data_IF_747552601767
#
_entry.id   IF_747552601767
#
_cell.length_a   1.000
_cell.length_b   1.000
_cell.length_c   1.000
_cell.angle_alpha   90.00
_cell.angle_beta   90.00
_cell.angle_gamma   90.00
#
_symmetry.space_group_name_H-M   'P 1'
#
loop_
_entity.id
_entity.type
_entity.pdbx_description
1 polymer ?
#
# COMPACT_ATOMS: atom_id res chain seq x y z
N UNK A 1 12.81 -6.93 21.86
CA UNK A 1 12.82 -6.22 22.86
C UNK A 1 10.94 -6.98 23.52
N UNK A 2 10.66 -6.86 24.54
CA UNK A 2 9.00 -7.08 24.74
C UNK A 2 9.01 -5.51 25.47
N UNK A 3 7.66 -5.16 25.06
CA UNK A 3 7.14 -4.01 25.78
C UNK A 3 5.48 -4.12 26.21
N UNK A 4 5.01 -3.77 27.19
CA UNK A 4 3.54 -3.17 27.54
C UNK A 4 2.86 -1.61 27.52
N UNK A 5 2.90 -1.99 26.00
CA UNK A 5 1.31 -0.89 25.25
C UNK A 5 0.02 -0.98 26.25
N UNK A 6 -0.30 -0.19 27.60
CA UNK A 6 -1.08 -0.29 28.36
C UNK A 6 -1.37 -1.93 28.80
N UNK A 7 -2.45 -2.69 28.12
CA UNK A 7 -2.76 -4.11 28.69
C UNK A 7 -2.38 -5.07 27.36
N UNK A 8 -2.08 -4.58 26.26
CA UNK A 8 -1.30 -5.02 25.11
C UNK A 8 0.08 -5.19 24.89
N UNK A 9 0.89 -6.32 25.55
CA UNK A 9 1.99 -7.24 25.79
C UNK A 9 2.42 -6.94 23.92
N UNK A 10 3.71 -6.09 23.40
CA UNK A 10 4.39 -6.14 22.25
C UNK A 10 5.70 -6.57 22.09
N UNK A 11 5.94 -7.54 21.70
CA UNK A 11 7.59 -7.84 21.09
C UNK A 11 8.05 -7.52 19.58
N UNK A 12 8.66 -6.74 20.09
CA UNK A 12 9.85 -5.67 19.26
C UNK A 12 10.95 -6.48 18.69
N UNK A 13 10.65 -7.08 17.32
CA UNK A 13 12.15 -8.15 16.64
C UNK A 13 13.08 -6.75 16.00
N UNK A 14 14.02 -7.01 15.99
CA UNK A 14 15.27 -5.43 15.62
C UNK A 14 16.30 -6.29 14.86
N UNK A 15 16.30 -7.57 14.60
CA UNK A 15 17.56 -7.86 14.22
C UNK A 15 17.09 -9.44 13.12
N UNK A 16 17.91 -9.27 11.95
CA UNK A 16 17.59 -10.12 11.03
C UNK A 16 17.47 -11.49 11.25
N UNK A 17 18.51 -11.81 11.60
CA UNK A 17 18.07 -13.32 12.79
C UNK A 17 17.09 -13.54 13.15
N UNK A 18 16.24 -13.05 14.12
CA UNK A 18 14.93 -12.60 15.05
C UNK A 18 13.86 -12.39 14.16
N UNK A 19 13.88 -11.87 13.15
CA UNK A 19 12.73 -11.52 11.88
C UNK A 19 12.92 -12.94 11.24
N UNK A 20 14.24 -14.12 11.11
CA UNK A 20 14.62 -14.65 10.13
C UNK A 20 13.33 -15.77 11.07
N UNK A 21 13.73 -15.91 12.35
CA UNK A 21 12.78 -16.87 13.26
C UNK A 21 11.45 -16.81 13.29
N UNK A 22 10.77 -15.46 13.39
CA UNK A 22 9.31 -15.71 13.41
C UNK A 22 8.91 -15.63 11.65
N UNK A 23 9.35 -15.21 10.85
CA UNK A 23 8.74 -15.21 10.04
C UNK A 23 8.72 -16.35 8.73
N UNK A 24 9.96 -17.00 8.79
CA UNK A 24 10.00 -18.19 8.36
C UNK A 24 10.00 -19.59 8.75
N UNK A 25 10.47 -19.80 10.12
CA UNK A 25 11.23 -20.74 10.87
C UNK A 25 9.94 -21.14 11.74
N UNK A 26 9.04 -20.00 12.37
CA UNK A 26 7.73 -20.20 12.93
C UNK A 26 6.61 -19.42 12.26
N UNK A 27 6.62 -19.58 10.79
CA UNK A 27 6.37 -18.93 10.00
C UNK A 27 4.51 -19.38 10.20
N UNK A 28 4.16 -20.44 10.88
CA UNK A 28 2.31 -20.43 10.58
C UNK A 28 1.87 -19.94 12.40
N UNK A 29 2.98 -19.85 13.37
CA UNK A 29 2.50 -19.77 14.74
C UNK A 29 2.17 -17.72 14.53
N UNK A 30 3.12 -17.00 13.81
CA UNK A 30 3.19 -15.84 13.66
C UNK A 30 1.92 -15.28 12.24
N UNK A 31 1.93 -16.42 11.67
CA UNK A 31 0.87 -15.83 10.75
C UNK A 31 -0.33 -14.81 10.98
N UNK A 32 -0.87 -15.14 12.32
CA UNK A 32 -1.99 -13.95 12.69
C UNK A 32 -1.68 -11.91 12.59
N UNK A 33 -2.72 -11.82 12.72
CA UNK A 33 -2.81 -9.83 12.78
C UNK A 33 -3.74 -9.68 13.87
N UNK A 34 -2.89 -8.83 14.56
CA UNK A 34 -4.06 -8.70 15.71
C UNK A 34 -4.83 -6.94 15.14
N UNK A 35 -5.92 -7.44 15.46
CA UNK A 35 -7.56 -6.61 15.00
C UNK A 35 -7.47 -5.43 15.67
N UNK A 36 -7.08 -4.29 15.21
CA UNK A 36 -6.90 -2.77 15.70
C UNK A 36 -8.59 -2.62 15.37
N UNK A 37 -8.72 -1.44 16.02
CA UNK A 37 -10.35 -1.22 15.70
C UNK A 37 -10.70 -0.29 14.70
N UNK A 38 -9.82 0.73 14.11
CA UNK A 38 -9.82 1.91 12.91
C UNK A 38 -10.11 0.75 11.71
N UNK A 39 -8.67 -0.41 11.82
CA UNK A 39 -8.55 -1.16 10.57
C UNK A 39 -10.12 -2.40 10.73
N UNK A 40 -10.69 -3.00 11.86
CA UNK A 40 -11.97 -3.67 12.06
C UNK A 40 -13.14 -2.81 11.69
N UNK A 41 -13.16 -1.35 11.89
CA UNK A 41 -14.12 -0.06 11.17
C UNK A 41 -14.57 -0.24 9.64
N UNK A 42 -13.06 -0.07 9.16
CA UNK A 42 -12.90 0.95 8.09
C UNK A 42 -12.91 -0.78 6.54
N UNK A 43 -11.90 -1.69 7.31
CA UNK A 43 -11.95 -2.76 6.33
C UNK A 43 -12.85 -4.15 6.51
N UNK A 44 -14.42 -4.05 6.05
CA UNK A 44 -14.96 -4.62 5.20
C UNK A 44 -15.14 -6.05 6.26
N UNK A 45 -14.91 -6.00 7.87
CA UNK A 45 -14.76 -7.12 8.64
C UNK A 45 -13.56 -7.79 8.35
N UNK A 46 -13.87 -9.07 7.64
CA UNK A 46 -12.64 -10.06 7.49
C UNK A 46 -12.55 -10.54 6.02
N UNK A 47 -12.32 -9.91 4.96
CA UNK A 47 -12.34 -10.32 3.99
C UNK A 47 -11.54 -9.55 2.93
N UNK A 48 -10.26 -9.64 3.15
CA UNK A 48 -9.24 -9.23 2.32
C UNK A 48 -7.95 -10.24 2.39
N UNK A 49 -6.70 -9.89 2.08
CA UNK A 49 -5.93 -10.82 2.57
C UNK A 49 -4.76 -10.34 3.37
N UNK A 50 -4.70 -8.80 3.76
CA UNK A 50 -3.52 -8.71 4.64
C UNK A 50 -3.36 -8.95 6.06
N UNK A 51 -4.46 -8.69 6.67
CA UNK A 51 -4.89 -8.46 7.75
C UNK A 51 -5.78 -9.75 8.40
N UNK A 52 -6.72 -10.51 7.49
CA UNK A 52 -7.52 -11.97 7.55
C UNK A 52 -6.59 -13.20 8.74
N UNK A 53 -7.52 -13.61 9.84
CA UNK A 53 -7.15 -14.17 10.30
C UNK A 53 -6.27 -15.89 8.96
N UNK A 54 -5.65 -15.97 9.69
CA UNK A 54 -4.93 -17.36 8.71
C UNK A 54 -5.93 -18.22 8.56
N UNK A 55 -6.48 -19.18 7.79
CA UNK A 55 -7.21 -20.12 7.67
C UNK A 55 -7.36 -20.48 6.19
N UNK A 56 -8.27 -21.06 5.82
CA UNK A 56 -8.93 -21.72 4.28
C UNK A 56 -9.21 -20.52 3.32
N UNK A 57 -10.16 -19.59 4.19
CA UNK A 57 -11.03 -18.23 3.62
C UNK A 57 -9.36 -17.15 2.92
N UNK A 58 -8.48 -17.28 4.04
CA UNK A 58 -7.11 -16.11 3.58
C UNK A 58 -6.49 -16.99 2.15
N UNK A 59 -6.36 -18.24 2.35
CA UNK A 59 -5.28 -18.66 1.41
C UNK A 59 -6.56 -18.89 0.08
N UNK A 60 -7.44 -18.87 0.04
CA UNK A 60 -8.34 -18.65 -1.52
C UNK A 60 -8.12 -17.60 -1.45
N UNK A 61 -8.48 -16.21 -0.63
CA UNK A 61 -8.49 -14.70 -0.73
C UNK A 61 -6.97 -14.34 -1.46
N UNK A 62 -5.61 -15.02 -0.66
CA UNK A 62 -4.34 -14.98 -0.94
C UNK A 62 -4.03 -15.86 -2.38
N UNK A 63 -4.37 -16.41 -2.94
CA UNK A 63 -4.18 -17.31 -4.31
C UNK A 63 -4.90 -16.32 -5.18
N UNK A 64 -5.72 -15.89 -5.24
CA UNK A 64 -6.88 -15.06 -6.15
C UNK A 64 -5.50 -13.70 -6.49
N UNK A 65 -5.11 -13.53 -5.12
CA UNK A 65 -4.32 -11.42 -5.29
C UNK A 65 -3.23 -12.09 -5.78
N UNK A 66 -2.77 -13.21 -5.99
CA UNK A 66 -1.45 -13.58 -6.48
C UNK A 66 -1.31 -14.44 -7.51
N UNK A 67 -2.29 -15.05 -8.02
CA UNK A 67 -2.17 -16.00 -9.18
C UNK A 67 -3.13 -14.71 -10.29
N UNK A 68 -4.57 -14.01 -10.11
CA UNK A 68 -5.09 -13.66 -10.88
C UNK A 68 -5.23 -12.47 -11.35
N UNK A 69 -4.60 -11.34 -10.10
CA UNK A 69 -4.87 -10.27 -9.95
C UNK A 69 -3.36 -9.93 -9.56
N UNK A 70 -2.48 -10.08 -8.98
CA UNK A 70 -0.81 -9.49 -9.33
C UNK A 70 0.02 -10.78 -9.27
N UNK A 71 -0.71 -11.48 -10.54
CA UNK A 71 0.52 -12.41 -10.83
C UNK A 71 1.54 -12.04 -12.15
N UNK A 72 2.33 -12.32 -12.71
CA UNK A 72 3.22 -11.88 -13.40
C UNK A 72 2.47 -11.19 -14.95
N UNK A 73 1.80 -11.87 -15.23
CA UNK A 73 0.96 -12.00 -16.48
C UNK A 73 -0.02 -10.77 -16.60
N UNK A 74 -0.61 -10.56 -15.59
CA UNK A 74 -1.70 -9.58 -14.87
C UNK A 74 -0.82 -8.24 -14.92
N UNK A 75 0.24 -7.99 -14.31
CA UNK A 75 1.33 -6.84 -14.18
C UNK A 75 1.88 -6.77 -15.12
N UNK A 76 2.24 -7.70 -16.24
CA UNK A 76 3.06 -7.41 -17.59
C UNK A 76 1.88 -6.97 -18.72
N UNK A 77 -0.05 -7.28 -18.13
CA UNK A 77 -0.86 -6.47 -19.21
C UNK A 77 -1.50 -5.19 -18.75
N UNK A 78 -0.97 -4.74 -17.44
CA UNK A 78 -1.38 -2.99 -17.33
C UNK A 78 0.35 -2.31 -17.91
N UNK A 79 1.33 -2.99 -18.38
CA UNK A 79 2.29 -2.09 -18.82
C UNK A 79 1.36 -0.89 -19.54
N UNK A 80 1.10 -1.00 -20.44
CA UNK A 80 0.12 0.34 -21.09
C UNK A 80 -0.30 1.36 -20.38
N UNK A 81 -0.82 0.81 -18.93
CA UNK A 81 -1.19 1.83 -18.03
C UNK A 81 -0.51 2.41 -17.45
N UNK A 82 1.01 2.14 -17.14
CA UNK A 82 1.45 3.02 -16.63
C UNK A 82 2.73 4.07 -17.60
N UNK A 83 3.00 3.46 -18.82
CA UNK A 83 3.23 4.04 -20.12
C UNK A 83 2.66 5.17 -20.04
N UNK A 84 1.05 5.36 -19.94
CA UNK A 84 0.08 6.12 -20.44
C UNK A 84 0.25 7.49 -18.91
N UNK A 85 0.24 6.84 -17.64
CA UNK A 85 0.63 7.46 -16.58
C UNK A 85 1.45 8.45 -16.48
N UNK A 86 2.74 7.67 -16.99
CA UNK A 86 4.04 8.18 -16.53
C UNK A 86 3.97 9.50 -17.90
N UNK A 87 3.75 9.36 -19.07
CA UNK A 87 3.93 10.15 -20.10
C UNK A 87 2.93 11.03 -20.05
N UNK A 88 1.89 11.29 -19.05
CA UNK A 88 1.17 12.38 -17.93
C UNK A 88 1.93 12.97 -16.99
N UNK A 89 2.94 12.52 -16.59
CA UNK A 89 3.97 12.85 -15.27
C UNK A 89 4.41 13.64 -16.39
N UNK A 90 5.76 12.98 -17.41
CA UNK A 90 6.32 13.53 -17.65
C UNK A 90 5.73 15.06 -18.75
N UNK A 91 5.15 14.94 -19.18
CA UNK A 91 4.42 16.09 -20.08
C UNK A 91 4.05 17.15 -19.09
N UNK A 92 3.57 16.68 -17.29
CA UNK A 92 3.25 18.26 -16.61
C UNK A 92 4.72 18.61 -16.16
N UNK A 93 5.64 17.81 -16.15
CA UNK A 93 7.36 18.24 -15.88
C UNK A 93 7.68 19.43 -16.91
N UNK A 94 7.71 18.87 -18.17
CA UNK A 94 8.49 19.40 -18.74
C UNK A 94 7.70 20.69 -19.29
N UNK A 95 6.20 20.88 -19.37
CA UNK A 95 5.58 22.39 -19.16
C UNK A 95 5.71 23.00 -18.11
N UNK A 96 6.12 22.65 -16.84
CA UNK A 96 6.94 23.73 -15.44
C UNK A 96 8.24 23.86 -15.76
N UNK A 97 9.45 23.28 -16.76
CA UNK A 97 10.51 23.52 -16.35
C UNK A 97 10.43 24.55 -18.17
N UNK A 98 9.73 24.44 -18.98
CA UNK A 98 9.43 25.75 -19.95
C UNK A 98 8.79 26.97 -19.42
N UNK A 99 8.91 27.05 -17.88
CA UNK A 99 8.17 28.09 -17.09
C UNK A 99 9.01 28.87 -16.13
N UNK A 100 10.22 27.69 -15.91
CA UNK A 100 10.91 27.67 -14.40
C UNK A 100 10.29 27.66 -13.14
N UNK A 101 9.21 26.94 -13.31
CA UNK A 101 8.38 26.76 -12.32
C UNK A 101 8.89 25.71 -11.23
N UNK A 102 8.70 25.73 -9.87
CA UNK A 102 9.00 24.16 -8.70
C UNK A 102 7.62 23.58 -9.36
N UNK A 103 8.13 22.16 -9.37
CA UNK A 103 7.36 21.07 -9.26
C UNK A 103 7.26 20.29 -7.55
N UNK A 104 5.95 19.86 -7.04
CA UNK A 104 5.79 19.21 -6.02
C UNK A 104 5.75 17.51 -6.13
N UNK A 105 7.21 17.32 -6.31
CA UNK A 105 6.99 15.98 -6.49
C UNK A 105 6.91 14.84 -6.00
N UNK A 106 6.44 15.14 -4.64
CA UNK A 106 5.55 13.62 -3.56
C UNK A 106 4.12 14.15 -4.47
N UNK A 107 3.53 15.07 -4.39
CA UNK A 107 2.27 14.61 -4.89
C UNK A 107 1.71 14.62 -6.17
N UNK A 108 2.76 15.04 -6.63
CA UNK A 108 2.96 14.43 -8.53
C UNK A 108 3.32 13.01 -8.64
N UNK A 109 3.87 12.09 -7.46
CA UNK A 109 4.32 10.94 -7.42
C UNK A 109 3.23 10.06 -6.37
N UNK A 110 2.37 10.51 -5.51
CA UNK A 110 1.10 10.25 -5.33
C UNK A 110 0.44 10.00 -6.03
N UNK A 111 0.28 11.10 -7.09
CA UNK A 111 -0.93 11.20 -8.24
C UNK A 111 -0.82 10.28 -8.95
N UNK A 112 0.61 10.25 -9.76
CA UNK A 112 0.45 8.84 -10.03
C UNK A 112 0.56 7.48 -10.16
N UNK A 113 1.01 6.68 -9.00
CA UNK A 113 0.50 5.82 -7.98
C UNK A 113 -0.81 5.69 -7.68
N UNK A 114 -1.81 7.09 -7.43
CA UNK A 114 -3.46 6.56 -7.76
C UNK A 114 -4.58 6.84 -8.75
N UNK A 115 -3.56 7.15 -9.86
CA UNK A 115 -3.93 6.97 -11.20
C UNK A 115 -3.65 5.41 -11.28
N UNK A 116 -2.43 5.39 -11.70
CA UNK A 116 -2.27 3.42 -11.95
C UNK A 116 -3.17 2.72 -10.91
N UNK A 117 -3.52 3.03 -9.60
CA UNK A 117 -4.39 2.26 -9.31
C UNK A 117 -5.59 1.84 -9.87
N UNK A 118 -5.96 2.87 -10.45
CA UNK A 118 -7.02 3.76 -9.93
C UNK A 118 -7.97 2.85 -11.66
N UNK A 119 -7.00 2.65 -12.04
CA UNK A 119 -7.05 2.05 -13.77
C UNK A 119 -6.91 0.91 -13.81
N UNK A 120 -5.54 0.37 -13.09
CA UNK A 120 -6.01 -1.21 -12.80
C UNK A 120 -6.79 -1.99 -11.93
N UNK A 121 -7.59 -1.04 -11.25
CA UNK A 121 -8.55 -1.34 -10.18
C UNK A 121 -9.74 -1.42 -11.02
N UNK A 122 -10.04 -0.30 -11.22
CA UNK A 122 -11.98 -0.34 -12.07
C UNK A 122 -12.22 0.07 -13.51
N UNK A 123 -10.50 -0.01 -13.89
CA UNK A 123 -10.98 0.13 -15.75
C UNK A 123 -11.05 1.70 -15.97
N UNK A 124 -10.86 2.48 -15.03
CA UNK A 124 -11.22 3.88 -14.92
C UNK A 124 -10.50 4.91 -14.77
N UNK A 125 -10.12 6.15 -15.50
CA UNK A 125 -10.08 7.44 -14.55
C UNK A 125 -11.54 8.06 -14.04
N UNK A 126 -11.57 8.50 -13.01
CA UNK A 126 -12.66 9.07 -12.34
C UNK A 126 -12.76 10.23 -13.40
N UNK A 127 -13.73 10.13 -14.30
CA UNK A 127 -14.04 11.10 -15.15
C UNK A 127 -14.49 12.59 -14.68
N UNK A 128 -15.28 12.54 -13.79
CA UNK A 128 -14.86 13.82 -13.12
C UNK A 128 -14.15 13.88 -12.22
N UNK A 129 -13.60 15.22 -12.64
CA UNK A 129 -12.53 15.66 -12.20
C UNK A 129 -12.41 15.64 -10.60
N UNK A 130 -13.56 16.02 -9.87
CA UNK A 130 -14.02 16.16 -8.66
C UNK A 130 -13.75 14.66 -8.27
N UNK A 131 -14.08 13.20 -8.37
CA UNK A 131 -14.28 12.13 -8.16
C UNK A 131 -12.88 11.33 -8.30
N UNK A 132 -11.54 11.89 -9.02
CA UNK A 132 -10.41 11.74 -8.58
C UNK A 132 -9.44 11.92 -7.32
N UNK A 133 -9.73 13.08 -7.04
CA UNK A 133 -9.25 14.05 -6.21
C UNK A 133 -9.71 13.29 -4.94
N UNK A 134 -11.47 13.08 -5.20
CA UNK A 134 -11.92 12.68 -3.96
C UNK A 134 -11.49 11.39 -3.46
N UNK A 135 -11.62 10.54 -4.49
CA UNK A 135 -11.02 8.83 -4.33
C UNK A 135 -9.40 9.00 -3.35
N UNK A 136 -8.19 10.18 -4.25
CA UNK A 136 -7.34 10.09 -3.52
C UNK A 136 -7.37 10.44 -2.02
N UNK A 137 -8.32 10.88 -2.04
CA UNK A 137 -8.11 12.42 -0.79
C UNK A 137 -9.06 11.20 0.31
N UNK A 138 -9.86 10.45 0.28
CA UNK A 138 -10.69 9.78 0.71
C UNK A 138 -9.57 8.61 1.19
N UNK A 139 -9.00 8.02 0.47
CA UNK A 139 -8.27 6.44 0.74
C UNK A 139 -6.93 7.39 1.21
N UNK A 140 -6.18 8.63 1.29
CA UNK A 140 -5.31 9.37 2.27
C UNK A 140 -6.21 9.37 3.89
N UNK A 141 -6.78 10.17 3.56
CA UNK A 141 -7.48 10.16 5.37
C UNK A 141 -7.75 8.73 5.58
N UNK A 142 -8.36 8.01 5.26
CA UNK A 142 -8.54 6.63 5.92
C UNK A 142 -7.61 5.48 5.83
N UNK A 143 -6.37 6.00 4.95
CA UNK A 143 -4.80 5.20 5.19
C UNK A 143 -4.58 6.28 6.86
N UNK A 144 -4.85 7.63 7.24
CA UNK A 144 -4.29 8.21 8.16
C UNK A 144 -5.40 7.31 9.52
N UNK A 145 -6.20 7.58 9.04
CA UNK A 145 -7.72 7.08 10.49
C UNK A 145 -6.78 5.18 10.51
N UNK A 146 -6.44 4.48 9.80
CA UNK A 146 -5.91 2.91 10.28
C UNK A 146 -4.41 2.72 10.82
N UNK A 147 -3.91 4.09 10.91
CA UNK A 147 -2.28 4.45 11.61
C UNK A 147 -3.09 5.35 13.60
N UNK A 148 -4.26 5.52 13.40
CA UNK A 148 -4.86 6.12 14.38
C UNK A 148 -4.92 4.79 15.54
N UNK A 149 -4.09 5.93 16.75
CA UNK A 149 -4.30 5.18 17.95
C UNK A 149 -5.57 5.47 18.57
N UNK A 150 -6.07 3.74 19.16
CA UNK A 150 -7.55 3.69 19.71
C UNK A 150 -6.91 3.55 21.15
N UNK A 151 -7.95 3.80 22.13
CA UNK A 151 -7.61 3.34 23.71
C UNK A 151 -8.03 1.93 23.97
N UNK A 152 -9.20 1.60 23.36
CA UNK A 152 -9.80 0.66 23.30
C UNK A 152 -9.40 -0.93 22.86
N UNK A 153 -7.77 -0.54 21.81
CA UNK A 153 -7.19 -1.10 21.37
C UNK A 153 -5.88 -1.82 22.39
N UNK A 154 -5.49 -0.73 23.50
CA UNK A 154 -4.47 -0.78 24.35
C UNK A 154 -5.09 -1.23 25.60
N UNK A 155 -6.32 -0.71 26.24
CA UNK A 155 -6.64 -0.57 27.29
C UNK A 155 -8.32 -1.00 27.27
N UNK A 156 -9.10 -2.35 26.70
CA UNK A 156 -10.24 -2.22 26.66
C UNK A 156 -11.12 -2.15 27.30
N UNK A 157 -11.46 -1.90 28.86
CA UNK A 157 -11.88 -1.34 29.68
C UNK A 157 -12.70 -0.06 29.60
N UNK A 158 -11.44 1.17 28.66
CA UNK A 158 -11.34 2.31 28.57
C UNK A 158 -12.35 2.33 26.87
N UNK A 159 -12.50 1.67 25.89
CA UNK A 159 -13.10 1.43 25.08
C UNK A 159 -13.88 2.69 24.76
N UNK A 160 -14.75 2.95 25.51
CA UNK A 160 -15.80 4.22 25.47
C UNK A 160 -15.19 5.55 25.02
N UNK A 161 -14.08 5.51 25.15
CA UNK A 161 -13.19 7.13 25.20
C UNK A 161 -13.02 6.89 23.76
N UNK A 162 -12.86 6.10 23.04
CA UNK A 162 -12.67 6.15 21.15
C UNK A 162 -13.67 6.20 20.79
N UNK A 163 -15.04 6.81 21.46
CA UNK A 163 -16.34 7.40 21.18
C UNK A 163 -16.46 8.70 21.77
N UNK A 164 -16.01 9.05 22.47
CA UNK A 164 -15.99 10.33 23.12
C UNK A 164 -14.53 11.12 21.97
N UNK A 165 -13.78 10.72 22.06
CA UNK A 165 -12.88 11.55 21.06
C UNK A 165 -13.27 11.20 19.71
N UNK A 166 -14.53 11.12 19.13
CA UNK A 166 -14.97 10.92 18.17
C UNK A 166 -14.17 9.72 17.19
N UNK A 167 -13.61 9.11 17.41
CA UNK A 167 -13.03 8.35 16.68
C UNK A 167 -13.11 7.25 16.25
N UNK A 168 -14.40 6.57 16.59
CA UNK A 168 -15.48 5.49 15.98
C UNK A 168 -16.37 6.27 15.13
N UNK A 169 -16.71 7.75 15.43
CA UNK A 169 -17.28 8.39 14.51
C UNK A 169 -16.96 8.92 13.24
N UNK A 170 -15.48 9.22 13.30
CA UNK A 170 -14.20 9.80 11.91
C UNK A 170 -14.45 8.49 11.33
N UNK A 171 -13.83 7.39 11.62
CA UNK A 171 -13.70 6.04 10.98
C UNK A 171 -15.03 5.57 10.30
N UNK A 172 -16.52 5.94 11.00
CA UNK A 172 -17.84 5.16 10.74
C UNK A 172 -18.00 5.90 9.40
N UNK A 173 -18.17 7.52 9.24
CA UNK A 173 -18.34 8.16 8.45
C UNK A 173 -17.27 8.29 7.25
N UNK A 174 -16.09 8.01 7.32
CA UNK A 174 -15.18 7.82 6.26
C UNK A 174 -15.21 6.55 5.55
N UNK A 175 -15.61 5.11 6.48
CA UNK A 175 -16.20 3.81 5.79
C UNK A 175 -17.33 4.20 5.10
N UNK A 176 -18.06 4.75 4.88
CA UNK A 176 -19.32 5.26 4.51
C UNK A 176 -19.11 5.95 3.28
N UNK A 177 -18.63 6.97 3.52
CA UNK A 177 -18.22 7.29 1.91
C UNK A 177 -17.16 6.73 1.26
N UNK A 178 -16.20 5.69 1.26
CA UNK A 178 -15.78 4.65 0.59
C UNK A 178 -16.26 3.65 -0.01
N UNK A 179 -18.11 3.17 1.14
CA UNK A 179 -18.86 2.20 0.96
C UNK A 179 -19.83 2.36 0.01
N UNK A 180 -20.19 3.72 -0.39
CA UNK A 180 -20.81 4.29 -1.63
C UNK A 180 -20.47 4.46 -2.88
N UNK A 181 -19.01 4.85 -3.01
CA UNK A 181 -18.29 4.99 -3.70
C UNK A 181 -18.00 3.22 -4.32
N UNK A 182 -17.56 2.73 -3.84
CA UNK A 182 -17.30 0.81 -3.85
C UNK A 182 -18.69 0.33 -4.22
N UNK A 183 -19.95 0.58 -3.97
CA UNK A 183 -21.38 0.03 -4.53
C UNK A 183 -21.07 0.44 -6.17
N UNK A 184 -21.12 1.88 -5.94
CA UNK A 184 -21.39 2.50 -7.41
C UNK A 184 -20.18 1.83 -8.39
N UNK A 185 -19.31 1.60 -8.10
CA UNK A 185 -17.87 0.81 -8.72
C UNK A 185 -18.54 -0.33 -9.05
N UNK A 186 -19.28 -0.96 -8.30
CA UNK A 186 -19.46 -2.88 -8.17
C UNK A 186 -20.62 -2.56 -9.42
N UNK A 187 -21.50 -1.70 -9.40
CA UNK A 187 -22.98 -1.87 -9.66
C UNK A 187 -22.90 -1.73 -11.37
N UNK A 188 -21.78 -0.58 -11.28
CA UNK A 188 -21.34 -0.12 -12.64
C UNK A 188 -20.91 -1.05 -13.82
N UNK A 189 -20.03 -2.17 -13.48
CA UNK A 189 -19.57 -2.99 -13.59
C UNK A 189 -20.29 -4.26 -13.88
N UNK A 190 -20.98 -4.79 -13.09
CA UNK A 190 -22.35 -5.71 -13.22
C UNK A 190 -22.60 -5.08 -14.71
N UNK A 191 -24.13 -4.02 -14.41
CA UNK A 191 -24.35 -3.62 -15.60
C UNK A 191 -23.39 -3.81 -17.05
N UNK A 192 -22.43 -3.36 -17.02
CA UNK A 192 -21.56 -3.40 -18.58
C UNK A 192 -21.09 -4.56 -18.49
N UNK A 193 -21.29 -5.53 -17.78
CA UNK A 193 -21.12 -7.50 -18.00
C UNK A 193 -22.27 -7.86 -18.67
N UNK A 194 -23.63 -7.14 -18.39
CA UNK A 194 -24.89 -7.60 -18.88
C UNK A 194 -25.23 -7.27 -20.26
N UNK A 195 -24.69 -5.86 -20.65
CA UNK A 195 -24.62 -5.16 -22.10
C UNK A 195 -24.11 -5.74 -22.92
N UNK A 196 -22.11 -6.25 -22.71
CA UNK A 196 -21.23 -6.12 -23.58
C UNK A 196 -20.82 -7.91 -23.72
N UNK A 197 -21.72 -8.68 -24.13
CA UNK A 197 -21.05 -9.70 -24.73
C UNK A 197 -19.96 -9.67 -26.10
N UNK A 198 -19.42 -9.23 -26.33
CA UNK A 198 -18.17 -8.90 -27.21
C UNK A 198 -17.36 -7.46 -27.56
N UNK A 199 -15.64 -8.21 -27.54
CA UNK A 199 -14.87 -7.32 -28.40
C UNK A 199 -13.97 -6.39 -27.81
N UNK A 200 -14.12 -6.07 -26.77
CA UNK A 200 -12.59 -5.30 -26.02
C UNK A 200 -12.43 -6.14 -24.60
N UNK A 201 -11.02 -6.90 -24.38
CA UNK A 201 -10.68 -8.00 -23.57
C UNK A 201 -10.17 -7.17 -22.66
N UNK A 202 -10.43 -5.90 -21.84
CA UNK A 202 -9.28 -5.53 -20.49
C UNK A 202 -10.36 -5.25 -19.79
N UNK A 203 -9.89 -6.64 -18.97
CA UNK A 203 -10.17 -6.85 -17.49
C UNK A 203 -9.58 -5.93 -16.69
N UNK A 204 -10.07 -5.48 -15.92
CA UNK A 204 -9.42 -5.22 -14.46
C UNK A 204 -9.71 -5.80 -13.29
N UNK A 205 -9.64 -5.19 -12.10
CA UNK A 205 -9.58 -6.17 -10.63
C UNK A 205 -11.09 -6.10 -10.20
N UNK A 206 -12.01 -5.39 -10.63
CA UNK A 206 -13.41 -5.55 -10.41
C UNK A 206 -14.02 -6.82 -11.51
N UNK A 207 -13.70 -6.75 -12.61
CA UNK A 207 -14.02 -7.60 -13.23
C UNK A 207 -13.51 -8.91 -13.35
N UNK A 208 -12.95 -9.04 -12.79
CA UNK A 208 -12.11 -10.67 -12.25
C UNK A 208 -12.24 -11.04 -10.95
N UNK A 209 -13.05 -9.92 -9.92
CA UNK A 209 -13.12 -10.46 -8.56
C UNK A 209 -14.95 -10.90 -9.00
N UNK A 210 -15.40 -9.87 -9.75
CA UNK A 210 -17.06 -10.80 -10.12
C UNK A 210 -17.00 -12.00 -11.01
N UNK A 211 -15.93 -12.00 -11.76
CA UNK A 211 -16.10 -13.25 -12.47
C UNK A 211 -15.55 -14.38 -11.36
N UNK A 212 -14.45 -14.60 -10.74
CA UNK A 212 -14.21 -15.55 -9.61
C UNK A 212 -15.54 -15.77 -8.48
N UNK A 213 -16.30 -14.35 -8.71
CA UNK A 213 -17.53 -14.96 -7.64
C UNK A 213 -18.51 -15.63 -8.62
N UNK A 214 -18.77 -15.51 -9.61
CA UNK A 214 -19.73 -16.00 -10.92
C UNK A 214 -19.18 -16.99 -11.08
N UNK A 215 -18.36 -18.02 -11.12
CA UNK A 215 -17.79 -19.25 -11.45
C UNK A 215 -17.59 -20.11 -10.67
N UNK A 216 -17.99 -19.49 -8.90
CA UNK A 216 -18.32 -20.17 -7.86
C UNK A 216 -16.96 -21.13 -7.65
N UNK A 217 -15.51 -20.82 -8.15
CA UNK A 217 -14.74 -21.85 -7.96
C UNK A 217 -13.86 -21.82 -6.58
N UNK A 218 -14.62 -21.98 -5.62
CA UNK A 218 -14.33 -21.77 -3.81
C UNK A 218 -15.36 -22.20 -3.32
N UNK A 219 -14.61 -23.24 -2.40
CA UNK A 219 -15.51 -23.98 -1.23
C UNK A 219 -16.69 -22.88 -0.35
N UNK A 220 -15.72 -21.51 -0.38
CA UNK A 220 -16.53 -20.49 0.86
C UNK A 220 -16.54 -19.66 -0.62
N UNK A 221 -18.18 -18.71 -0.77
CA UNK A 221 -18.40 -17.94 -1.41
C UNK A 221 -17.99 -16.64 -1.12
N UNK A 222 -17.28 -15.89 -1.98
CA UNK A 222 -17.43 -14.65 -2.01
C UNK A 222 -18.34 -13.51 -2.22
N UNK A 223 -18.56 -12.61 -0.79
CA UNK A 223 -19.42 -11.83 -0.76
C UNK A 223 -19.33 -10.41 -1.65
N UNK A 224 -20.30 -9.51 -1.53
CA UNK A 224 -19.91 -8.11 -2.00
C UNK A 224 -18.68 -7.60 -1.17
N UNK A 225 -19.04 -7.27 0.38
CA UNK A 225 -18.42 -6.86 1.30
C UNK A 225 -16.24 -7.62 0.59
N UNK A 226 -16.44 -8.70 0.38
CA UNK A 226 -15.56 -9.24 0.07
C UNK A 226 -14.46 -8.65 -1.16
N UNK A 227 -15.46 -8.39 -2.22
CA UNK A 227 -14.99 -7.18 -2.99
C UNK A 227 -14.46 -6.34 -2.75
N UNK A 228 -15.58 -5.29 -2.02
CA UNK A 228 -15.26 -4.52 -1.43
C UNK A 228 -13.97 -3.99 -0.49
N UNK A 229 -13.46 -5.32 0.41
CA UNK A 229 -12.46 -5.51 1.32
C UNK A 229 -11.37 -5.70 0.31
N UNK A 230 -11.27 -6.11 -0.99
CA UNK A 230 -10.40 -6.44 -1.52
C UNK A 230 -9.81 -4.95 -2.30
N UNK A 231 -10.78 -3.86 -2.52
CA UNK A 231 -10.14 -2.94 -3.14
C UNK A 231 -9.72 -2.03 -2.41
N UNK A 232 -9.90 -2.57 -0.88
CA UNK A 232 -9.91 -1.58 0.30
C UNK A 232 -8.06 -2.15 1.32
N UNK A 233 -8.79 -3.46 1.53
CA UNK A 233 -7.52 -4.03 2.33
C UNK A 233 -7.27 -4.03 3.64
N UNK A 234 -7.81 -4.83 4.31
CA UNK A 234 -7.08 -4.66 6.18
C UNK A 234 -7.94 -5.02 7.35
N UNK A 235 -8.98 -5.54 7.81
CA UNK A 235 -9.77 -6.85 8.39
C UNK A 235 -9.78 -7.05 10.20
N UNK A 236 -11.02 -7.72 10.69
CA UNK A 236 -11.29 -8.04 11.68
C UNK A 236 -10.33 -8.95 13.06
N UNK A 237 -11.07 -9.27 13.76
CA UNK A 237 -10.69 -9.59 15.03
C UNK A 237 -10.80 -11.15 14.96
N UNK A 238 -9.96 -12.10 15.81
CA UNK A 238 -10.35 -13.29 16.44
C UNK A 238 -9.31 -12.91 17.69
N UNK A 239 -9.61 -13.46 18.85
CA UNK A 239 -9.24 -13.25 20.41
C UNK A 239 -7.82 -13.61 20.49
N UNK A 240 -7.19 -13.49 21.12
CA UNK A 240 -5.85 -13.65 21.19
C UNK A 240 -4.37 -14.60 21.55
N UNK A 241 -3.78 -15.30 20.75
CA UNK A 241 -2.51 -15.75 21.45
C UNK A 241 -1.75 -14.06 22.02
N UNK A 242 -1.75 -14.15 23.19
CA UNK A 242 -1.47 -13.25 24.27
C UNK A 242 -0.50 -12.15 23.91
N UNK A 243 0.30 -12.31 22.89
CA UNK A 243 1.55 -11.05 22.68
C UNK A 243 1.80 -10.59 21.23
N UNK A 244 0.91 -9.68 20.73
CA UNK A 244 1.44 -8.46 19.26
C UNK A 244 2.45 -9.26 19.38
N UNK A 245 3.41 -9.06 18.22
CA UNK A 245 5.18 -8.95 17.31
C UNK A 245 4.87 -8.27 16.63
N UNK A 246 5.73 -6.81 16.46
CA UNK A 246 5.98 -5.90 15.80
C UNK A 246 7.32 -6.09 15.13
N UNK A 247 7.65 -6.22 14.01
CA UNK A 247 8.72 -6.30 13.10
C UNK A 247 9.25 -4.70 12.70
N UNK A 248 10.44 -4.62 13.39
CA UNK A 248 11.31 -3.01 13.31
C UNK A 248 11.70 -3.05 12.33
N UNK A 249 10.91 -3.31 11.00
CA UNK A 249 12.11 -3.24 9.66
C UNK A 249 12.77 -1.99 9.37
N UNK A 250 12.52 -1.03 9.81
CA UNK A 250 13.58 0.40 10.04
C UNK A 250 14.32 0.42 10.38
N UNK A 251 14.54 -0.57 11.71
CA UNK A 251 15.76 -0.59 12.62
C UNK A 251 16.63 -1.51 11.95
N UNK A 252 15.71 -2.89 11.82
CA UNK A 252 16.87 -3.84 11.06
C UNK A 252 17.92 -3.49 9.66
N UNK A 253 17.55 -2.27 8.40
CA UNK A 253 17.46 -1.95 7.18
C UNK A 253 18.20 -0.38 7.64
N UNK A 254 18.68 -0.65 8.99
CA UNK A 254 19.59 0.50 9.76
C UNK A 254 20.66 0.00 10.82
N UNK A 255 20.90 -1.28 11.03
CA UNK A 255 21.70 -1.77 12.08
C UNK A 255 23.00 -1.42 11.37
N UNK A 256 23.93 -0.71 12.21
CA UNK A 256 25.54 -0.77 11.97
C UNK A 256 26.08 -1.33 12.07
N UNK A 257 25.72 -2.90 12.74
CA UNK A 257 26.13 -4.18 12.68
C UNK A 257 26.48 -5.06 11.39
N UNK A 258 24.54 -4.69 10.81
CA UNK A 258 24.84 -5.18 9.22
C UNK A 258 25.12 -4.17 8.34
N UNK A 259 25.18 -3.31 8.10
CA UNK A 259 25.20 -2.25 7.14
C UNK A 259 26.57 -1.27 7.27
N UNK A 260 27.43 -1.70 6.64
CA UNK A 260 28.60 -0.23 6.73
C UNK A 260 27.94 1.03 6.52
N UNK A 261 28.17 1.89 6.96
CA UNK A 261 27.62 3.72 6.76
C UNK A 261 26.14 3.69 6.51
N UNK A 262 25.26 2.87 7.88
CA UNK A 262 24.30 2.31 7.29
C UNK A 262 23.03 3.79 7.48
N UNK A 263 23.11 5.02 7.51
CA UNK A 263 22.42 5.99 7.40
C UNK A 263 22.97 6.58 6.23
N UNK A 264 23.81 6.30 5.60
CA UNK A 264 24.02 6.39 4.16
C UNK A 264 23.81 6.30 3.01
N UNK A 265 22.76 7.15 2.31
CA UNK A 265 22.27 6.64 0.76
C UNK A 265 23.53 6.57 -0.32
N UNK A 266 24.16 4.53 -0.01
CA UNK A 266 25.22 4.16 -1.12
C UNK A 266 24.15 2.94 -1.77
N UNK A 267 23.75 3.29 -2.80
CA UNK A 267 23.13 2.14 -3.94
C UNK A 267 23.71 1.56 -3.97
N UNK A 268 25.50 1.52 -4.37
CA UNK A 268 26.30 0.97 -4.57
C UNK A 268 27.16 -0.07 -3.78
N UNK A 269 26.24 -0.43 -2.73
CA UNK A 269 26.35 -1.33 -1.67
C UNK A 269 25.50 -2.26 -2.12
N UNK A 270 24.53 -2.62 -3.34
CA UNK A 270 23.80 -3.80 -3.91
C UNK A 270 24.64 -4.17 -5.14
N UNK A 271 25.26 -3.76 -5.57
CA UNK A 271 26.06 -3.55 -7.31
C UNK A 271 27.03 -5.60 -7.39
N UNK A 272 27.20 -5.74 -6.08
CA UNK A 272 27.98 -6.97 -6.02
C UNK A 272 27.47 -7.70 -4.81
N UNK A 273 26.30 -7.34 -4.22
CA UNK A 273 25.82 -7.97 -3.38
C UNK A 273 24.50 -8.92 -3.64
N UNK A 274 24.68 -10.06 -2.93
CA UNK A 274 23.68 -11.61 -2.60
C UNK A 274 22.23 -10.95 -2.37
N UNK A 275 22.25 -9.61 -1.57
CA UNK A 275 21.19 -9.83 -0.51
C UNK A 275 20.04 -9.27 -1.36
N UNK A 276 18.55 -9.15 -1.13
CA UNK A 276 17.71 -9.40 -2.10
C UNK A 276 16.38 -8.58 -1.15
N UNK A 277 15.38 -7.94 -1.56
CA UNK A 277 14.39 -7.57 -1.19
C UNK A 277 13.07 -8.43 -1.38
N UNK A 278 13.40 -9.74 -1.78
CA UNK A 278 12.32 -10.72 -2.14
C UNK A 278 12.27 -11.35 -1.31
N UNK A 279 12.37 -11.35 -0.01
CA UNK A 279 12.65 -11.57 1.33
C UNK A 279 12.85 -13.37 2.01
N UNK A 280 14.44 -13.78 1.14
CA UNK A 280 14.91 -14.61 1.79
C UNK A 280 15.89 -14.28 2.91
N UNK A 281 16.39 -12.87 2.05
CA UNK A 281 17.59 -12.43 3.24
C UNK A 281 16.65 -11.60 4.15
N UNK A 282 16.92 -11.52 5.68
CA UNK A 282 16.28 -10.72 6.60
C UNK A 282 17.03 -9.91 7.21
N UNK A 283 18.29 -9.08 6.37
CA UNK A 283 18.56 -7.79 6.17
C UNK A 283 18.15 -6.90 5.82
N UNK A 284 17.15 -7.17 4.64
CA UNK A 284 16.49 -6.13 3.63
C UNK A 284 15.28 -6.84 3.21
N UNK A 285 14.08 -6.18 4.34
CA UNK A 285 12.48 -7.13 4.20
C UNK A 285 11.65 -5.95 4.00
N UNK A 286 11.80 -4.89 3.28
CA UNK A 286 10.83 -4.32 3.09
C UNK A 286 9.47 -4.38 2.35
N UNK A 287 9.28 -5.83 2.07
CA UNK A 287 7.90 -5.95 1.38
C UNK A 287 7.57 -7.66 2.30
N UNK A 288 7.87 -7.66 3.43
CA UNK A 288 8.47 -8.66 4.11
C UNK A 288 8.72 -10.17 3.97
N UNK A 289 8.57 -10.96 4.27
CA UNK A 289 8.74 -12.25 3.90
C UNK A 289 7.38 -13.52 4.60
N UNK A 290 7.60 -14.68 4.34
CA UNK A 290 6.93 -16.01 4.44
C UNK A 290 5.84 -15.84 4.11
N UNK A 291 4.61 -16.53 4.83
CA UNK A 291 2.86 -16.60 3.86
C UNK A 291 2.57 -15.04 4.19
N UNK A 292 2.81 -14.30 4.56
CA UNK A 292 2.61 -12.56 4.79
C UNK A 292 3.36 -11.32 4.15
N UNK A 293 4.20 -11.66 3.38
CA UNK A 293 5.21 -11.21 2.39
C UNK A 293 4.57 -10.35 1.35
N UNK A 294 4.57 -9.33 1.04
CA UNK A 294 3.16 -8.40 -0.27
C UNK A 294 3.24 -9.29 -1.12
N UNK A 295 2.02 -8.83 -1.84
CA UNK A 295 1.31 -9.74 -2.72
C UNK A 295 1.45 -8.74 -3.68
N UNK A 296 1.70 -7.85 -3.85
CA UNK A 296 1.89 -6.49 -4.76
C UNK A 296 3.13 -5.92 -5.25
N UNK A 297 4.26 -6.94 -4.48
CA UNK A 297 5.67 -6.60 -4.61
C UNK A 297 5.93 -6.17 -6.58
N UNK A 298 5.72 -7.21 -7.13
CA UNK A 298 5.95 -7.61 -8.04
C UNK A 298 5.27 -6.24 -9.34
N UNK A 299 4.11 -5.72 -8.82
CA UNK A 299 3.39 -4.39 -9.56
C UNK A 299 4.08 -3.20 -8.73
N UNK A 300 4.29 -3.20 -7.79
CA UNK A 300 4.99 -1.99 -7.04
C UNK A 300 6.68 -1.55 -7.78
N UNK A 301 7.29 -2.62 -7.73
CA UNK A 301 8.32 -2.25 -8.46
C UNK A 301 8.54 -1.91 -10.00
N UNK A 302 7.74 -2.95 -10.48
CA UNK A 302 7.23 -1.98 -12.20
C UNK A 302 6.55 -0.82 -12.28
N UNK A 303 6.20 -0.26 -10.96
CA UNK A 303 5.54 1.33 -11.33
C UNK A 303 7.09 1.68 -10.86
N UNK A 304 8.10 1.90 -10.02
CA UNK A 304 8.76 2.61 -9.42
C UNK A 304 9.99 2.52 -9.96
N UNK A 305 10.33 1.58 -10.61
CA UNK A 305 11.66 1.20 -11.52
C UNK A 305 11.25 2.14 -13.36
N UNK A 306 10.13 2.11 -13.44
CA UNK A 306 10.03 2.71 -14.78
C UNK A 306 9.41 3.87 -14.72
N UNK A 307 8.99 4.90 -13.20
CA UNK A 307 8.89 6.34 -13.07
C UNK A 307 10.21 6.85 -12.96
N UNK A 308 11.28 6.24 -11.76
CA UNK A 308 12.83 6.71 -11.51
C UNK A 308 13.39 6.80 -12.97
N UNK A 309 12.98 6.04 -13.69
CA UNK A 309 14.00 5.51 -14.92
C UNK A 309 13.92 6.86 -15.68
N UNK A 310 12.00 7.34 -16.02
CA UNK A 310 11.62 8.48 -17.26
C UNK A 310 11.89 9.43 -16.03
N UNK A 311 11.91 9.88 -14.36
CA UNK A 311 12.10 11.14 -14.18
C UNK A 311 13.54 11.51 -14.26
N UNK A 312 14.92 10.24 -14.17
CA UNK A 312 16.16 10.47 -14.15
C UNK A 312 16.57 10.64 -15.31
N UNK A 313 16.21 10.22 -16.65
CA UNK A 313 16.20 10.16 -18.31
C UNK A 313 16.38 11.89 -18.67
N UNK A 314 14.63 12.03 -18.57
CA UNK A 314 14.27 13.31 -18.88
C UNK A 314 14.62 14.75 -18.70
N UNK A 315 14.96 14.38 -16.90
CA UNK A 315 14.77 15.88 -16.49
C UNK A 315 16.08 15.75 -15.38
N UNK A 316 17.10 17.31 -15.09
CA UNK A 316 17.94 17.48 -14.02
C UNK A 316 17.25 18.19 -12.76
N UNK A 317 17.37 18.14 -11.85
CA UNK A 317 16.65 18.17 -11.00
C UNK A 317 17.66 19.25 -9.56
N UNK A 318 16.94 20.85 -9.54
CA UNK A 318 17.80 21.58 -8.60
C UNK A 318 16.46 21.87 -7.32
N UNK A 319 17.32 22.27 -6.42
CA UNK A 319 16.21 22.72 -5.52
C UNK A 319 15.64 24.52 -5.62
N UNK A 320 14.75 24.97 -5.28
CA UNK A 320 14.17 26.05 -5.26
C UNK A 320 15.02 27.11 -4.65
N UNK A 321 15.81 27.84 -5.40
CA UNK A 321 15.79 29.16 -4.64
C UNK A 321 17.85 29.47 -4.47
N UNK A 322 18.08 28.09 -5.07
CA UNK A 322 19.24 27.93 -4.94
C UNK A 322 19.85 27.16 -3.35
N UNK A 323 19.30 26.74 -2.95
CA UNK A 323 18.92 25.88 -1.20
C UNK A 323 19.89 25.11 -1.34
N UNK A 324 20.92 25.42 -0.29
CA UNK A 324 21.56 24.03 0.03
C UNK A 324 20.87 22.40 -0.16
N UNK A 325 21.74 21.62 -0.66
CA UNK A 325 21.00 19.94 -0.69
C UNK A 325 21.54 19.11 0.82
N UNK A 326 21.87 19.83 1.46
CA UNK A 326 22.62 19.42 2.85
C UNK A 326 20.93 19.94 4.13
N UNK A 327 20.15 21.37 3.27
CA UNK A 327 19.00 21.82 4.48
C UNK A 327 17.87 21.01 3.82
N UNK A 328 17.75 20.12 3.14
CA UNK A 328 16.40 19.27 2.85
C UNK A 328 16.22 18.35 4.18
N UNK A 329 14.93 18.99 4.72
CA UNK A 329 13.87 18.12 5.92
C UNK A 329 13.76 16.93 5.25
N UNK A 330 14.45 16.41 5.56
CA UNK A 330 14.32 14.40 5.38
C UNK A 330 13.41 13.85 7.03
N UNK A 331 12.95 14.38 7.78
CA UNK A 331 12.61 13.91 8.74
C UNK A 331 11.06 13.99 8.31
N UNK A 332 10.36 12.61 9.32
CA UNK A 332 9.45 11.73 8.55
C UNK A 332 7.87 12.25 9.04
N UNK A 333 6.89 11.84 8.42
CA UNK A 333 5.56 11.73 8.51
C UNK A 333 5.10 10.21 9.14
N UNK A 334 4.76 9.86 10.29
CA UNK A 334 4.35 8.60 10.67
C UNK A 334 3.58 8.18 10.49
N UNK A 335 2.77 6.69 9.72
CA UNK A 335 1.90 6.30 9.46
C UNK A 335 1.83 4.80 9.16
N UNK A 336 1.12 4.22 8.07
CA UNK A 336 0.84 2.98 7.88
C UNK A 336 1.39 2.63 6.67
N UNK A 337 1.53 3.76 5.95
CA UNK A 337 3.20 4.11 5.35
C UNK A 337 4.09 5.52 5.87
N UNK A 338 5.15 5.39 5.68
CA UNK A 338 6.09 6.42 6.13
C UNK A 338 6.13 7.57 4.91
N UNK A 339 6.35 8.93 5.29
CA UNK A 339 6.24 10.00 4.20
C UNK A 339 6.74 11.21 4.66
N UNK A 340 8.08 11.73 3.54
CA UNK A 340 8.59 12.81 4.21
C UNK A 340 7.24 13.64 4.51
N UNK A 341 7.80 14.60 5.93
CA UNK A 341 7.23 15.43 6.61
C UNK A 341 6.71 16.76 5.76
N UNK A 342 7.80 17.42 4.98
CA UNK A 342 7.37 18.58 3.79
C UNK A 342 7.67 17.56 2.88
N UNK A 343 6.81 17.70 2.03
CA UNK A 343 6.96 17.70 0.49
C UNK A 343 7.92 18.12 -0.65
N UNK A 344 8.42 17.04 -1.42
CA UNK A 344 9.85 17.40 -2.11
C UNK A 344 9.10 18.41 -2.72
N UNK A 345 9.63 19.71 -3.31
CA UNK A 345 9.44 20.86 -4.13
C UNK A 345 11.20 20.86 -5.05
N UNK A 346 11.38 20.85 -6.08
CA UNK A 346 11.96 20.98 -6.98
C UNK A 346 12.00 21.67 -8.11
N UNK A 347 13.28 22.33 -8.85
CA UNK A 347 12.90 23.15 -9.93
C UNK A 347 13.34 21.74 -11.10
N UNK A 348 12.57 21.62 -11.65
CA UNK A 348 12.83 20.96 -13.29
C UNK A 348 13.83 21.31 -14.04
N UNK A 349 14.61 21.23 -14.71
CA UNK A 349 15.31 21.67 -16.58
C UNK A 349 15.31 19.89 -17.22
N UNK A 350 15.29 20.54 -18.27
CA UNK A 350 15.58 19.19 -19.38
C UNK A 350 16.99 18.60 -18.92
N UNK A 351 17.40 17.19 -19.46
CA UNK A 351 18.40 16.90 -19.00
C UNK A 351 18.95 17.04 -20.17
N UNK A 352 20.55 17.99 -19.84
CA UNK A 352 20.94 18.16 -21.51
C UNK A 352 22.39 16.90 -21.70
N UNK A 353 22.52 15.94 -22.22
CA UNK A 353 23.45 15.18 -22.66
C UNK A 353 24.51 15.46 -23.21
#
# INVERSE_FOLDING_TARGET
MLLHLGQAPVLVISSAEMAREIMKNQDTVFTNRPALTAVWIVLYQCQDVGFAPYGEYWRQMRKICVSDLLGVKRVQSFKFVREVEIDCLIKKISQSCSKGSPVNLSDMLLTLSYNILSMCSFGRKSEKVDNIHMFGKLSREVLQLLGAFSIGDFFPCLRWMDVLTGLIGRLKRRTQQLDVLFDGIIDDHLKKGEIQNSLDNKQDFVDLLLHVQREKKLSIGISKDSIKAIMMTREWIYYPPKTRVYINAWAIQRDPMTWDKAEEFIPERFSESTVDFKGQDFELVPFGSGRRSCPGMSFGIAVVELALANLLYWFDWELPNGELKEMLDMSESFGLTVNKKIPLLLLPSHYVA
#
